data_IF_741802446719
#
_entry.id   IF_741802446719
#
_cell.length_a   1.000
_cell.length_b   1.000
_cell.length_c   1.000
_cell.angle_alpha   90.00
_cell.angle_beta   90.00
_cell.angle_gamma   90.00
#
_symmetry.space_group_name_H-M   'P 1'
#
loop_
_entity.id
_entity.type
_entity.pdbx_description
1 polymer ?
#
# COMPACT_ATOMS: atom_id res chain seq x y z
N UNK A 1 -27.18 7.28 -28.11
CA UNK A 1 -26.52 8.45 -28.89
C UNK A 1 -24.95 8.31 -28.11
N UNK A 2 -24.63 8.06 -26.90
CA UNK A 2 -23.45 7.93 -26.09
C UNK A 2 -22.81 6.48 -26.28
N UNK A 3 -23.26 5.28 -26.77
CA UNK A 3 -22.74 4.51 -27.24
C UNK A 3 -22.10 4.77 -28.87
N UNK A 4 -22.37 5.32 -29.09
CA UNK A 4 -22.12 5.66 -30.45
C UNK A 4 -20.64 7.00 -30.48
N UNK A 5 -20.81 7.56 -29.41
CA UNK A 5 -19.46 8.50 -29.13
C UNK A 5 -18.32 7.87 -28.38
N UNK A 6 -18.61 6.33 -27.80
CA UNK A 6 -17.56 5.43 -27.14
C UNK A 6 -17.14 4.93 -28.35
N UNK A 7 -17.34 4.76 -29.10
CA UNK A 7 -17.12 3.46 -30.32
C UNK A 7 -16.11 4.62 -30.75
N UNK A 8 -16.41 5.62 -31.37
CA UNK A 8 -15.63 6.68 -32.49
C UNK A 8 -14.04 7.02 -30.75
N UNK A 9 -14.34 6.90 -29.65
CA UNK A 9 -13.10 7.18 -29.23
C UNK A 9 -12.45 5.92 -28.97
N UNK A 10 -12.72 5.20 -28.55
CA UNK A 10 -12.21 3.53 -28.81
C UNK A 10 -11.34 3.68 -29.93
N UNK A 11 -12.02 3.71 -31.58
CA UNK A 11 -11.54 4.22 -32.92
C UNK A 11 -10.40 4.48 -33.08
N UNK A 12 -10.98 6.15 -32.56
CA UNK A 12 -9.43 7.02 -32.09
C UNK A 12 -8.75 6.21 -31.82
N UNK A 13 -8.67 6.02 -30.52
CA UNK A 13 -7.49 5.21 -29.63
C UNK A 13 -6.71 4.09 -30.44
N UNK A 14 -7.40 3.01 -30.71
CA UNK A 14 -6.96 2.28 -31.48
C UNK A 14 -6.15 3.17 -32.77
N UNK A 15 -6.82 3.89 -33.53
CA UNK A 15 -5.69 4.79 -34.81
C UNK A 15 -4.37 4.63 -34.32
N UNK A 16 -4.85 5.66 -33.02
CA UNK A 16 -3.33 6.47 -32.25
C UNK A 16 -2.33 5.18 -31.92
N UNK A 17 -2.55 4.37 -31.42
CA UNK A 17 -1.89 2.73 -31.22
C UNK A 17 -1.47 2.39 -32.37
N UNK A 18 -2.28 2.31 -33.32
CA UNK A 18 -1.32 1.69 -34.63
C UNK A 18 -0.44 2.40 -35.19
N UNK A 19 -0.38 3.97 -35.03
CA UNK A 19 1.13 4.72 -35.55
C UNK A 19 2.24 4.85 -35.04
N UNK A 20 1.60 3.78 -33.38
CA UNK A 20 2.47 3.20 -32.70
C UNK A 20 3.11 2.10 -32.52
N UNK A 21 3.16 1.16 -33.64
CA UNK A 21 2.77 -0.07 -33.10
C UNK A 21 4.30 -1.04 -33.83
N UNK A 22 4.26 -2.14 -33.28
CA UNK A 22 5.79 -2.77 -33.30
C UNK A 22 5.92 -2.61 -35.04
N UNK A 23 7.08 -2.43 -35.75
CA UNK A 23 7.44 -2.88 -36.43
C UNK A 23 7.17 -4.53 -36.89
N UNK A 24 6.01 -5.40 -38.03
CA UNK A 24 6.18 -6.61 -38.16
C UNK A 24 7.43 -7.87 -37.95
N UNK A 25 8.42 -7.09 -37.75
CA UNK A 25 10.06 -8.04 -38.11
C UNK A 25 10.32 -8.28 -36.70
N UNK A 26 9.87 -7.68 -35.63
CA UNK A 26 11.07 -7.70 -34.45
C UNK A 26 10.37 -8.46 -33.31
N UNK A 27 11.44 -9.72 -33.35
CA UNK A 27 11.44 -10.88 -32.46
C UNK A 27 11.41 -9.64 -30.89
N UNK A 28 10.83 -10.04 -30.09
CA UNK A 28 11.10 -9.27 -28.59
C UNK A 28 12.49 -9.50 -27.84
N UNK A 29 13.57 -10.09 -29.13
CA UNK A 29 14.65 -10.01 -28.50
C UNK A 29 15.66 -9.51 -29.19
N UNK A 30 15.06 -8.54 -30.15
CA UNK A 30 16.13 -7.68 -30.49
C UNK A 30 16.16 -6.47 -29.92
N UNK A 31 17.70 -5.99 -29.78
CA UNK A 31 18.41 -4.60 -29.36
C UNK A 31 17.88 -3.35 -29.68
N UNK A 32 16.63 -3.47 -30.75
CA UNK A 32 15.84 -2.45 -31.45
C UNK A 32 14.73 -2.24 -30.87
N UNK A 33 13.85 -3.34 -30.35
CA UNK A 33 12.70 -3.41 -29.06
C UNK A 33 13.37 -2.43 -28.04
N UNK A 34 14.73 -2.51 -27.61
CA UNK A 34 15.01 -1.92 -25.84
C UNK A 34 15.05 -0.34 -26.43
N UNK A 35 14.96 -0.27 -27.38
CA UNK A 35 15.26 1.31 -27.54
C UNK A 35 14.55 2.45 -27.87
N UNK A 36 12.84 1.71 -28.70
CA UNK A 36 11.71 2.02 -29.14
C UNK A 36 10.96 2.12 -28.36
N UNK A 37 9.84 2.65 -28.39
CA UNK A 37 8.67 2.19 -27.23
C UNK A 37 7.39 2.15 -28.28
N UNK A 38 6.51 1.03 -28.36
CA UNK A 38 5.77 0.36 -29.34
C UNK A 38 4.57 -0.03 -28.38
N UNK A 39 3.04 0.05 -29.31
CA UNK A 39 2.09 -0.57 -28.90
C UNK A 39 1.95 -2.14 -29.42
N UNK A 40 1.36 -3.29 -28.79
CA UNK A 40 0.86 -4.15 -30.00
C UNK A 40 -0.88 -4.25 -29.00
N UNK A 41 -1.73 -4.28 -30.17
CA UNK A 41 -2.98 -4.27 -29.91
C UNK A 41 -3.53 -5.90 -30.60
N UNK A 42 -4.84 -6.09 -29.59
CA UNK A 42 -5.38 -7.02 -30.25
C UNK A 42 -6.77 -7.37 -29.26
N UNK A 43 -7.33 -7.19 -30.79
CA UNK A 43 -8.86 -7.11 -30.71
C UNK A 43 -9.82 -8.29 -30.89
N UNK A 44 -10.11 -8.64 -30.01
CA UNK A 44 -10.60 -9.99 -30.13
C UNK A 44 -12.65 -9.15 -30.38
N UNK A 45 -13.44 -10.46 -31.18
CA UNK A 45 -14.80 -9.59 -31.83
C UNK A 45 -15.46 -11.13 -31.90
N UNK A 46 -16.27 -10.99 -31.11
CA UNK A 46 -17.21 -11.99 -30.33
C UNK A 46 -18.21 -12.46 -31.82
N UNK A 47 -18.77 -13.97 -31.56
CA UNK A 47 -19.57 -14.58 -32.96
C UNK A 47 -20.95 -13.95 -32.65
N UNK A 48 -21.45 -13.51 -31.72
CA UNK A 48 -23.02 -13.13 -31.74
C UNK A 48 -23.15 -11.93 -32.33
N UNK A 49 -24.48 -11.47 -33.08
CA UNK A 49 -24.91 -10.26 -33.33
C UNK A 49 -24.50 -8.97 -32.17
N UNK A 50 -24.72 -7.55 -32.63
CA UNK A 50 -24.60 -6.57 -31.58
C UNK A 50 -26.10 -6.44 -30.62
N UNK A 51 -27.18 -6.88 -31.24
CA UNK A 51 -28.51 -7.36 -31.02
C UNK A 51 -28.42 -8.34 -29.79
N UNK A 52 -27.84 -9.49 -30.31
CA UNK A 52 -27.94 -10.99 -28.98
C UNK A 52 -27.20 -10.12 -28.24
N UNK A 53 -25.71 -10.07 -28.49
CA UNK A 53 -24.69 -9.21 -27.40
C UNK A 53 -25.50 -8.21 -26.55
N UNK A 54 -26.46 -7.91 -26.74
CA UNK A 54 -27.11 -6.51 -26.20
C UNK A 54 -28.32 -7.53 -25.18
N UNK A 55 -28.42 -8.26 -24.86
CA UNK A 55 -29.55 -8.68 -24.75
C UNK A 55 -28.58 -9.53 -23.56
N UNK A 56 -27.66 -9.78 -23.49
CA UNK A 56 -26.83 -10.55 -22.32
C UNK A 56 -26.11 -9.66 -20.95
N UNK A 57 -26.41 -10.23 -20.00
CA UNK A 57 -25.57 -9.15 -19.00
C UNK A 57 -24.20 -8.97 -19.60
N UNK A 58 -23.60 -7.72 -18.72
CA UNK A 58 -22.37 -7.52 -19.33
C UNK A 58 -21.32 -8.35 -18.25
N UNK A 59 -22.03 -8.87 -17.23
CA UNK A 59 -20.45 -10.12 -16.84
C UNK A 59 -20.70 -11.44 -17.35
N UNK A 60 -21.57 -11.58 -17.73
CA UNK A 60 -21.88 -12.65 -18.99
C UNK A 60 -21.42 -13.24 -20.04
N UNK A 61 -20.75 -11.64 -21.00
CA UNK A 61 -20.39 -11.56 -21.74
C UNK A 61 -19.20 -11.87 -22.21
N UNK A 62 -18.10 -12.46 -20.96
CA UNK A 62 -17.02 -13.06 -21.09
C UNK A 62 -16.76 -14.60 -21.29
N UNK A 63 -18.04 -15.14 -21.68
CA UNK A 63 -18.40 -16.49 -22.11
C UNK A 63 -18.74 -16.45 -23.73
N UNK A 64 -18.70 -15.54 -24.42
CA UNK A 64 -19.04 -15.49 -25.60
C UNK A 64 -17.85 -16.07 -26.53
N UNK A 65 -17.93 -17.23 -27.36
CA UNK A 65 -16.98 -17.42 -28.68
C UNK A 65 -16.72 -16.13 -29.68
N UNK A 66 -15.27 -16.46 -29.48
CA UNK A 66 -14.30 -14.81 -30.03
C UNK A 66 -14.61 -15.92 -31.86
N UNK A 67 -15.20 -15.13 -32.63
CA UNK A 67 -15.02 -15.23 -34.21
C UNK A 67 -13.63 -15.20 -34.81
N UNK A 68 -13.04 -14.50 -34.37
CA UNK A 68 -11.69 -13.42 -35.04
C UNK A 68 -10.70 -12.75 -33.48
N UNK A 69 -9.95 -12.67 -33.98
CA UNK A 69 -8.94 -11.91 -33.41
C UNK A 69 -8.52 -10.77 -34.60
N UNK A 70 -8.41 -9.40 -34.49
CA UNK A 70 -7.99 -8.69 -35.17
C UNK A 70 -6.58 -7.56 -34.78
N UNK A 71 -5.36 -7.88 -35.40
CA UNK A 71 -4.44 -6.45 -35.44
C UNK A 71 -4.56 -5.37 -36.06
N UNK A 72 -4.56 -4.27 -36.11
CA UNK A 72 -3.90 -2.88 -36.71
C UNK A 72 -2.64 -3.23 -37.36
N UNK A 73 -2.64 -2.65 -38.61
CA UNK A 73 -0.85 -2.61 -39.08
C UNK A 73 -0.39 -1.29 -38.75
N UNK A 74 0.49 -1.12 -38.39
CA UNK A 74 1.61 -0.07 -38.55
C UNK A 74 1.28 1.00 -39.53
N UNK A 75 0.27 2.47 -39.08
CA UNK A 75 0.25 3.22 -39.80
C UNK A 75 -0.75 2.85 -41.05
N UNK A 76 -1.96 1.66 -40.68
CA UNK A 76 -3.14 1.21 -41.67
C UNK A 76 -3.58 2.77 -42.05
N UNK A 77 -3.62 2.12 -43.90
CA UNK A 77 -4.48 3.46 -44.50
C UNK A 77 -6.29 3.50 -43.68
N UNK A 78 -6.42 4.85 -43.80
CA UNK A 78 -7.68 4.83 -42.82
C UNK A 78 -8.72 5.38 -44.01
N UNK A 79 -9.81 4.78 -44.06
CA UNK A 79 -10.91 5.37 -44.78
C UNK A 79 -12.30 5.44 -44.44
N UNK A 80 -12.52 6.84 -43.63
CA UNK A 80 -13.50 6.98 -43.02
C UNK A 80 -13.31 6.32 -41.50
N UNK A 81 -14.53 5.38 -40.77
CA UNK A 81 -14.33 4.90 -39.96
C UNK A 81 -13.70 3.29 -39.93
N UNK A 82 -12.82 2.84 -40.86
CA UNK A 82 -12.39 2.03 -41.26
C UNK A 82 -10.67 1.70 -41.16
N UNK A 83 -10.37 0.87 -40.55
CA UNK A 83 -8.95 0.71 -40.18
C UNK A 83 -8.65 -0.31 -40.77
N UNK A 84 -7.47 -0.56 -41.63
CA UNK A 84 -6.59 -1.52 -42.12
C UNK A 84 -5.66 -2.68 -41.09
N UNK A 85 -6.15 -3.83 -41.16
CA UNK A 85 -4.92 -4.96 -40.36
C UNK A 85 -5.14 -6.07 -41.36
N UNK A 86 -4.40 -7.05 -39.81
CA UNK A 86 -4.79 -8.39 -40.18
C UNK A 86 -5.47 -9.26 -39.31
N UNK A 87 -6.15 -10.22 -39.54
CA UNK A 87 -7.70 -11.08 -38.68
C UNK A 87 -6.87 -12.26 -39.07
N UNK A 88 -6.97 -13.29 -37.71
CA UNK A 88 -7.49 -14.25 -37.32
C UNK A 88 -7.90 -15.08 -37.04
N UNK A 89 -8.60 -16.11 -37.96
CA UNK A 89 -10.27 -16.55 -37.90
C UNK A 89 -9.78 -17.76 -36.49
N UNK A 90 -10.43 -18.48 -35.85
CA UNK A 90 -10.33 -19.65 -34.72
C UNK A 90 -9.88 -20.93 -35.47
N UNK A 91 -10.52 -20.69 -37.09
CA UNK A 91 -10.06 -21.66 -37.68
C UNK A 91 -8.76 -22.00 -38.71
N UNK A 92 -8.55 -20.71 -38.70
CA UNK A 92 -6.85 -19.77 -39.16
C UNK A 92 -6.13 -20.17 -39.04
N UNK A 93 -4.84 -20.82 -39.48
CA UNK A 93 -3.49 -21.20 -39.13
C UNK A 93 -2.98 -19.60 -39.32
N UNK A 94 -3.18 -18.70 -39.97
CA UNK A 94 -2.50 -17.76 -41.01
C UNK A 94 -3.13 -16.30 -40.38
N UNK A 95 -2.10 -15.41 -40.71
CA UNK A 95 -2.93 -14.07 -40.03
C UNK A 95 -3.59 -13.59 -42.03
N UNK A 96 -4.76 -13.32 -41.84
CA UNK A 96 -4.93 -12.42 -43.54
C UNK A 96 -5.49 -11.33 -43.21
N UNK A 97 -4.59 -10.26 -44.49
CA UNK A 97 -5.59 -8.79 -44.16
C UNK A 97 -6.71 -8.24 -44.26
N UNK A 98 -7.38 -7.87 -43.74
CA UNK A 98 -8.43 -7.65 -43.47
C UNK A 98 -8.63 -5.85 -42.87
N UNK A 99 -10.09 -5.39 -43.44
CA UNK A 99 -10.58 -4.13 -43.06
C UNK A 99 -11.68 -4.13 -41.56
N UNK A 100 -11.08 -3.57 -40.83
CA UNK A 100 -12.37 -3.74 -39.53
C UNK A 100 -12.92 -2.06 -39.46
N UNK A 101 -14.48 -2.31 -39.65
CA UNK A 101 -15.23 -1.11 -39.28
C UNK A 101 -15.28 -0.92 -37.58
N UNK A 102 -15.59 0.25 -37.60
CA UNK A 102 -15.30 0.99 -35.76
C UNK A 102 -16.56 0.14 -35.47
N UNK A 103 -17.85 -0.18 -35.97
CA UNK A 103 -19.10 -0.34 -35.18
C UNK A 103 -19.08 -2.49 -34.57
N UNK A 104 -17.65 -2.88 -35.36
CA UNK A 104 -17.63 -4.17 -34.31
C UNK A 104 -16.76 -4.44 -32.85
N UNK A 105 -16.29 -2.41 -32.99
CA UNK A 105 -15.34 -2.32 -31.39
C UNK A 105 -16.43 -2.18 -29.92
N UNK A 106 -17.84 -1.83 -30.47
CA UNK A 106 -18.62 -2.07 -29.65
C UNK A 106 -18.81 -3.16 -28.22
N UNK A 107 -18.75 -4.06 -28.55
CA UNK A 107 -18.63 -5.51 -27.69
C UNK A 107 -17.21 -6.33 -27.69
N UNK A 108 -16.35 -5.50 -28.61
CA UNK A 108 -15.23 -6.42 -29.07
C UNK A 108 -14.25 -6.02 -27.47
N UNK A 109 -13.64 -7.43 -26.98
CA UNK A 109 -12.51 -7.48 -25.88
C UNK A 109 -11.05 -6.50 -26.53
N UNK A 110 -10.23 -5.26 -26.32
CA UNK A 110 -9.31 -4.68 -26.29
C UNK A 110 -8.10 -4.93 -25.52
N UNK A 111 -7.22 -5.76 -26.09
CA UNK A 111 -6.28 -6.19 -24.90
C UNK A 111 -4.68 -5.23 -25.48
N UNK A 112 -4.14 -4.19 -25.11
CA UNK A 112 -3.29 -3.59 -25.21
C UNK A 112 -2.03 -3.86 -24.49
N UNK A 113 -0.65 -4.16 -24.98
CA UNK A 113 0.71 -4.59 -24.42
C UNK A 113 1.06 -3.14 -25.07
N UNK A 114 1.76 -2.45 -23.40
CA UNK A 114 3.22 -1.36 -23.70
C UNK A 114 3.83 -1.82 -23.51
N UNK A 115 5.02 -1.55 -24.39
CA UNK A 115 6.41 -1.76 -24.46
C UNK A 115 7.38 -0.53 -24.28
N UNK A 116 8.08 -0.24 -23.18
CA UNK A 116 9.02 0.78 -22.99
C UNK A 116 9.79 0.09 -22.33
N UNK A 117 11.07 0.16 -23.72
CA UNK A 117 12.57 -0.49 -23.30
C UNK A 117 12.02 -2.02 -22.90
N UNK A 118 12.89 -2.06 -21.46
CA UNK A 118 12.76 -3.73 -20.89
C UNK A 118 11.46 -3.69 -19.72
N UNK A 119 10.40 -3.02 -19.94
CA UNK A 119 9.45 -2.82 -18.83
C UNK A 119 8.29 -2.94 -19.88
N UNK A 120 7.53 -3.84 -19.74
CA UNK A 120 5.91 -4.45 -20.05
C UNK A 120 4.71 -4.07 -19.56
N UNK A 121 4.20 -3.35 -20.11
CA UNK A 121 2.45 -3.33 -19.41
C UNK A 121 1.32 -3.98 -20.22
N UNK A 122 0.76 -5.31 -19.78
CA UNK A 122 0.16 -5.85 -20.05
C UNK A 122 -1.25 -5.47 -19.44
N UNK A 123 -2.47 -4.72 -20.58
CA UNK A 123 -3.59 -5.10 -19.80
C UNK A 123 -4.30 -5.40 -20.59
N UNK A 124 -5.26 -6.58 -19.98
CA UNK A 124 -6.90 -7.29 -20.48
C UNK A 124 -7.51 -6.62 -20.70
N UNK A 125 -8.44 -7.20 -21.23
CA UNK A 125 -10.24 -5.94 -21.09
C UNK A 125 -9.88 -4.67 -20.94
N UNK A 126 -9.28 -4.23 -21.99
CA UNK A 126 -8.75 -2.20 -20.99
C UNK A 126 -10.39 -1.58 -21.84
N UNK A 127 -10.79 -1.39 -20.26
CA UNK A 127 -12.09 -0.65 -20.61
C UNK A 127 -11.45 0.75 -21.16
N UNK A 128 -12.63 1.67 -21.46
CA UNK A 128 -12.00 2.82 -22.37
C UNK A 128 -11.78 4.05 -21.27
N UNK A 129 -11.43 3.75 -20.07
CA UNK A 129 -10.54 4.52 -19.04
C UNK A 129 -9.34 3.94 -18.99
N UNK A 130 -8.99 3.13 -18.93
CA UNK A 130 -7.88 1.91 -19.34
C UNK A 130 -6.90 3.00 -20.39
N UNK A 131 -8.01 2.88 -21.78
CA UNK A 131 -7.36 3.02 -23.29
C UNK A 131 -6.95 4.87 -23.00
N UNK A 132 -7.75 5.32 -22.52
CA UNK A 132 -7.10 6.63 -22.47
C UNK A 132 -6.33 7.09 -21.43
N UNK A 133 -6.14 6.19 -20.18
CA UNK A 133 -4.93 6.07 -19.75
C UNK A 133 -3.57 5.48 -20.58
N UNK A 134 -3.71 4.56 -21.02
CA UNK A 134 -2.43 4.56 -21.58
C UNK A 134 -1.66 5.30 -22.88
N UNK A 135 -2.58 6.33 -23.49
CA UNK A 135 -2.33 7.30 -24.27
C UNK A 135 -1.71 8.21 -23.88
N UNK A 136 -2.24 8.41 -22.36
CA UNK A 136 -1.61 9.94 -21.73
C UNK A 136 -0.48 9.33 -21.54
N UNK A 137 -0.10 8.10 -20.77
CA UNK A 137 0.95 7.41 -20.37
C UNK A 137 2.23 7.79 -21.71
N UNK A 138 1.56 7.81 -22.50
CA UNK A 138 3.11 7.63 -23.53
C UNK A 138 2.99 9.06 -24.21
N UNK A 139 2.31 9.87 -24.26
CA UNK A 139 1.86 11.11 -25.39
C UNK A 139 2.63 12.12 -23.96
N UNK A 140 1.98 12.00 -22.90
CA UNK A 140 2.64 12.96 -21.69
C UNK A 140 4.23 12.31 -20.58
N UNK A 141 4.51 11.09 -21.42
CA UNK A 141 5.72 10.45 -21.01
C UNK A 141 5.42 10.23 -19.53
N UNK A 142 4.10 9.75 -19.04
CA UNK A 142 4.30 9.48 -17.67
C UNK A 142 4.98 8.33 -16.99
N UNK A 143 5.02 7.50 -18.06
CA UNK A 143 5.67 5.91 -18.06
C UNK A 143 6.94 5.64 -16.59
N UNK A 144 7.81 6.74 -16.96
CA UNK A 144 8.72 7.06 -16.01
C UNK A 144 8.30 6.70 -14.20
N UNK A 145 7.21 7.98 -14.42
CA UNK A 145 6.80 8.02 -12.68
C UNK A 145 5.82 7.15 -12.52
N UNK A 146 5.36 6.15 -13.32
CA UNK A 146 4.75 4.65 -13.46
C UNK A 146 6.06 3.42 -13.02
N UNK A 147 6.85 3.37 -13.33
CA UNK A 147 8.23 2.59 -13.12
C UNK A 147 8.48 3.25 -11.67
N UNK A 148 8.51 4.64 -11.48
CA UNK A 148 9.22 4.75 -9.83
C UNK A 148 8.08 4.55 -9.11
N UNK A 149 6.71 4.39 -8.97
CA UNK A 149 5.60 3.62 -8.46
C UNK A 149 6.12 2.36 -7.69
N UNK A 150 6.27 1.65 -9.00
CA UNK A 150 6.41 0.33 -9.09
C UNK A 150 7.37 -0.11 -8.31
N UNK A 151 8.61 0.67 -8.75
CA UNK A 151 9.80 0.42 -7.91
C UNK A 151 9.59 0.60 -6.29
N UNK A 152 9.00 1.82 -6.11
CA UNK A 152 8.82 2.28 -4.88
C UNK A 152 7.97 1.45 -3.80
N UNK A 153 6.90 0.81 -4.55
CA UNK A 153 5.96 -0.11 -4.17
C UNK A 153 6.82 -1.45 -3.33
N UNK A 154 7.44 -1.93 -4.71
CA UNK A 154 8.36 -2.67 -4.36
C UNK A 154 9.38 -2.90 -3.10
N UNK A 155 9.96 -1.64 -3.57
CA UNK A 155 10.84 -1.21 -2.11
C UNK A 155 10.49 -1.08 -0.68
N UNK A 156 9.21 -0.89 -0.86
CA UNK A 156 8.51 -0.54 0.49
C UNK A 156 7.53 -1.91 1.04
N UNK A 157 7.68 -2.79 0.47
CA UNK A 157 6.95 -3.98 0.57
C UNK A 157 8.32 -5.20 0.99
N UNK A 158 9.21 -4.97 0.43
CA UNK A 158 10.70 -5.63 0.39
C UNK A 158 11.26 -4.70 2.03
N UNK A 159 11.13 -3.57 1.99
CA UNK A 159 11.39 -3.27 3.15
C UNK A 159 10.47 -3.32 4.82
N UNK A 160 9.14 -3.66 4.36
CA UNK A 160 8.28 -4.32 5.28
C UNK A 160 8.57 -5.72 5.83
N UNK A 161 8.54 -6.14 4.28
CA UNK A 161 8.92 -7.71 4.99
C UNK A 161 10.46 -8.06 5.68
N UNK A 162 11.64 -6.97 5.24
CA UNK A 162 13.17 -7.42 5.76
C UNK A 162 13.08 -6.95 7.16
N UNK A 163 11.74 -5.59 7.73
CA UNK A 163 11.71 -5.04 8.69
C UNK A 163 11.30 -5.95 9.87
N UNK A 164 9.90 -7.21 9.51
CA UNK A 164 9.14 -8.31 9.85
C UNK A 164 10.11 -9.31 10.45
N UNK A 165 10.99 -9.86 9.45
CA UNK A 165 11.76 -10.62 9.66
C UNK A 165 13.27 -10.32 9.92
N UNK A 166 13.62 -8.82 10.04
CA UNK A 166 15.06 -8.49 11.09
C UNK A 166 14.79 -8.34 12.43
N UNK A 167 13.31 -8.61 12.94
CA UNK A 167 13.20 -9.48 14.40
C UNK A 167 13.12 -10.35 14.54
N UNK A 168 14.32 -10.96 14.76
CA UNK A 168 14.02 -12.64 15.37
C UNK A 168 12.87 -12.66 16.16
N UNK A 169 12.26 -13.71 16.52
CA UNK A 169 11.25 -13.53 17.71
C UNK A 169 11.42 -12.87 19.03
N UNK A 170 10.41 -11.91 19.29
CA UNK A 170 10.95 -10.89 20.22
C UNK A 170 11.03 -11.50 21.97
N UNK A 171 10.11 -12.43 21.95
CA UNK A 171 9.76 -13.21 23.29
C UNK A 171 9.06 -14.03 23.06
N UNK A 172 9.12 -15.36 23.88
CA UNK A 172 7.80 -16.37 24.56
C UNK A 172 6.41 -15.86 24.13
N UNK A 173 6.19 -14.95 24.51
CA UNK A 173 4.74 -14.28 24.75
C UNK A 173 4.33 -14.50 23.30
N UNK A 174 4.87 -14.12 22.03
CA UNK A 174 4.60 -13.88 20.58
C UNK A 174 4.25 -15.37 20.14
N UNK A 175 4.94 -16.28 20.58
CA UNK A 175 4.75 -17.94 19.75
C UNK A 175 3.46 -17.92 20.83
N UNK A 176 3.69 -17.96 21.75
CA UNK A 176 2.10 -18.36 22.86
C UNK A 176 0.85 -17.58 22.11
N UNK A 177 0.90 -16.36 22.11
CA UNK A 177 0.04 -15.15 21.29
C UNK A 177 -0.71 -16.31 20.06
N UNK A 178 0.22 -16.18 18.88
CA UNK A 178 0.69 -16.90 17.71
C UNK A 178 -0.52 -18.38 18.41
N UNK A 179 0.16 -19.11 18.81
CA UNK A 179 -1.02 -20.65 19.12
C UNK A 179 -1.87 -20.06 19.61
N UNK A 180 -2.14 -19.34 20.99
CA UNK A 180 -3.36 -19.42 21.50
C UNK A 180 -4.79 -18.35 20.13
N UNK A 181 -4.37 -18.12 19.21
CA UNK A 181 -4.87 -17.33 17.71
C UNK A 181 -5.50 -18.61 17.06
N UNK A 182 -4.28 -19.95 17.01
CA UNK A 182 -4.84 -20.78 16.22
C UNK A 182 -6.39 -21.52 16.89
N UNK A 183 -6.88 -21.55 15.82
CA UNK A 183 -8.37 -22.37 16.29
C UNK A 183 -7.90 -24.38 16.07
N UNK A 184 -7.20 -24.42 15.12
CA UNK A 184 -6.22 -25.91 15.48
C UNK A 184 -5.72 -26.40 16.54
N UNK A 185 -4.98 -25.05 17.35
CA UNK A 185 -4.37 -25.49 18.73
C UNK A 185 -5.54 -25.34 19.67
N UNK A 186 -6.16 -24.56 19.36
CA UNK A 186 -7.23 -24.23 20.79
C UNK A 186 -8.02 -25.89 21.17
N UNK A 187 -8.40 -26.61 19.51
CA UNK A 187 -9.03 -28.01 19.53
C UNK A 187 -8.32 -29.06 19.78
N UNK A 188 -6.99 -28.80 20.02
CA UNK A 188 -6.22 -29.98 19.82
C UNK A 188 -5.29 -29.92 21.37
N UNK A 189 -4.87 -28.69 21.59
CA UNK A 189 -3.86 -28.46 22.50
C UNK A 189 -2.65 -28.46 22.16
N UNK A 190 -1.96 -29.65 21.18
CA UNK A 190 -1.04 -29.74 20.96
C UNK A 190 -0.59 -29.52 19.51
N UNK A 191 0.86 -29.20 19.08
CA UNK A 191 1.29 -28.19 18.12
C UNK A 191 2.37 -29.05 17.52
N UNK A 192 3.06 -28.50 16.20
CA UNK A 192 4.46 -29.19 15.33
C UNK A 192 4.75 -27.65 15.57
N UNK A 193 6.60 -27.68 15.15
CA UNK A 193 7.15 -26.62 14.81
C UNK A 193 6.70 -26.16 13.42
N UNK A 194 6.95 -26.61 12.51
CA UNK A 194 6.38 -26.25 11.19
C UNK A 194 5.16 -25.82 11.35
N UNK A 195 4.49 -25.91 11.92
CA UNK A 195 3.00 -25.70 11.65
C UNK A 195 3.38 -24.03 12.29
N UNK A 196 3.86 -23.95 13.79
CA UNK A 196 4.31 -23.14 14.62
C UNK A 196 5.18 -21.85 13.47
N UNK A 197 6.11 -22.39 12.72
CA UNK A 197 6.72 -21.12 12.02
C UNK A 197 5.44 -20.89 10.64
N UNK A 198 4.94 -21.51 10.38
CA UNK A 198 3.54 -21.15 9.49
C UNK A 198 3.00 -20.30 9.59
N UNK A 199 2.45 -20.10 11.26
CA UNK A 199 1.25 -19.42 12.19
C UNK A 199 2.15 -18.09 12.06
N UNK A 200 3.67 -17.95 12.20
CA UNK A 200 4.26 -16.95 12.71
C UNK A 200 4.52 -15.45 11.26
N UNK A 201 5.18 -16.43 10.53
CA UNK A 201 5.66 -16.59 8.96
C UNK A 201 5.40 -16.28 8.20
N UNK A 202 3.94 -17.09 8.33
CA UNK A 202 3.19 -17.37 7.03
C UNK A 202 3.56 -18.15 5.90
N UNK A 203 2.65 -18.42 4.84
CA UNK A 203 3.55 -19.24 3.46
C UNK A 203 4.55 -18.46 2.67
N UNK A 204 6.02 -17.57 3.24
CA UNK A 204 6.97 -17.32 2.59
C UNK A 204 8.32 -18.17 2.71
N UNK A 205 8.48 -19.25 1.78
CA UNK A 205 9.27 -20.08 2.04
C UNK A 205 9.95 -19.58 0.65
N UNK A 206 9.86 -18.47 0.38
CA UNK A 206 10.77 -18.56 -1.67
C UNK A 206 11.59 -17.45 -1.63
N UNK A 207 11.69 -16.79 -0.33
CA UNK A 207 12.68 -15.09 -0.55
C UNK A 207 14.06 -15.66 -0.23
N UNK A 208 14.44 -16.21 1.20
CA UNK A 208 15.78 -15.80 1.52
C UNK A 208 15.55 -17.41 2.61
N UNK A 209 16.56 -18.50 2.04
CA UNK A 209 16.69 -19.96 2.67
C UNK A 209 17.40 -19.62 3.86
N UNK A 210 18.17 -18.75 3.53
CA UNK A 210 19.07 -18.44 4.90
C UNK A 210 18.95 -17.49 6.20
N UNK A 211 17.71 -17.13 5.67
CA UNK A 211 16.78 -16.08 7.05
C UNK A 211 16.01 -17.11 7.72
N UNK A 212 15.05 -18.08 6.68
CA UNK A 212 14.39 -19.26 7.28
C UNK A 212 14.97 -20.08 8.03
N UNK A 213 15.91 -20.61 7.86
CA UNK A 213 16.97 -21.17 8.19
C UNK A 213 17.47 -20.57 9.88
N UNK A 214 17.77 -19.45 10.08
CA UNK A 214 18.16 -18.46 11.23
C UNK A 214 17.03 -18.41 12.15
N UNK A 215 15.90 -18.30 11.23
CA UNK A 215 14.37 -17.95 12.49
C UNK A 215 14.02 -19.47 12.48
N UNK A 216 14.14 -20.54 12.02
CA UNK A 216 14.12 -22.05 12.61
C UNK A 216 15.20 -22.43 13.72
N UNK A 217 16.36 -21.91 13.74
CA UNK A 217 17.39 -22.11 14.77
C UNK A 217 16.93 -21.19 15.94
N UNK A 218 16.37 -20.18 15.61
CA UNK A 218 15.98 -19.44 16.89
C UNK A 218 14.85 -20.13 17.49
N UNK A 219 13.70 -20.92 16.99
CA UNK A 219 12.63 -21.18 17.66
C UNK A 219 12.64 -22.49 18.00
N UNK A 220 13.76 -23.25 17.90
CA UNK A 220 14.80 -24.03 18.46
C UNK A 220 15.06 -24.03 20.02
N UNK A 221 15.91 -23.27 19.97
CA UNK A 221 16.13 -22.43 21.38
C UNK A 221 15.23 -21.75 22.45
N UNK A 222 14.01 -21.23 21.50
CA UNK A 222 13.05 -20.71 22.93
C UNK A 222 12.20 -21.77 22.91
N UNK A 223 11.74 -22.63 22.16
CA UNK A 223 11.30 -23.99 22.34
C UNK A 223 12.00 -25.23 23.40
N UNK A 224 12.92 -25.38 23.48
CA UNK A 224 14.40 -25.77 24.16
C UNK A 224 13.87 -25.38 25.61
N UNK A 225 13.88 -23.72 25.57
CA UNK A 225 13.66 -23.47 27.31
C UNK A 225 12.16 -23.55 27.73
N UNK A 226 11.33 -23.28 26.87
CA UNK A 226 9.75 -23.71 27.34
C UNK A 226 9.73 -24.95 27.62
N UNK A 227 10.84 -25.70 26.85
CA UNK A 227 10.64 -27.05 27.76
C UNK A 227 11.13 -27.54 29.18
N UNK A 228 12.66 -26.63 28.66
CA UNK A 228 13.43 -26.76 30.53
C UNK A 228 12.37 -26.19 31.34
N UNK A 229 11.72 -24.89 31.13
CA UNK A 229 10.69 -24.05 31.76
C UNK A 229 9.10 -25.14 32.44
N UNK A 230 9.15 -26.44 32.14
CA UNK A 230 8.30 -27.18 32.26
C UNK A 230 6.80 -26.70 31.60
N UNK A 231 7.19 -25.73 30.54
CA UNK A 231 5.75 -25.01 30.23
C UNK A 231 5.01 -25.88 29.00
N UNK A 232 5.82 -26.40 27.64
CA UNK A 232 5.46 -26.79 27.36
C UNK A 232 6.25 -28.70 27.55
N UNK A 233 5.74 -30.05 26.56
CA UNK A 233 6.07 -31.16 26.71
C UNK A 233 6.26 -31.60 25.31
N UNK A 234 7.19 -32.48 24.86
CA UNK A 234 7.47 -33.01 23.74
C UNK A 234 6.58 -34.58 23.94
N UNK A 235 5.87 -34.70 23.31
CA UNK A 235 4.86 -36.22 23.36
C UNK A 235 5.79 -37.09 21.88
N UNK A 236 6.25 -36.69 21.21
CA UNK A 236 6.89 -37.89 20.39
C UNK A 236 8.34 -37.43 20.30
N UNK A 237 9.50 -38.34 21.11
CA UNK A 237 10.43 -37.69 20.50
C UNK A 237 11.57 -38.27 19.19
N UNK A 238 10.34 -39.33 19.17
CA UNK A 238 11.03 -40.31 17.82
C UNK A 238 10.87 -39.91 16.49
N UNK A 239 10.40 -38.03 16.30
CA UNK A 239 10.51 -37.70 14.78
C UNK A 239 11.75 -36.18 15.36
N UNK A 240 12.76 -36.87 14.99
CA UNK A 240 13.57 -35.51 15.26
C UNK A 240 13.63 -34.43 13.86
N UNK A 241 12.99 -34.28 12.28
CA UNK A 241 12.78 -33.14 12.00
C UNK A 241 11.60 -32.16 12.41
N UNK A 242 10.27 -33.05 13.12
CA UNK A 242 9.21 -32.25 13.42
C UNK A 242 8.58 -32.76 14.95
N UNK A 243 9.04 -32.28 15.57
CA UNK A 243 8.57 -32.80 17.37
C UNK A 243 7.28 -32.32 17.39
N UNK A 244 6.75 -33.23 17.97
CA UNK A 244 5.26 -33.00 18.44
C UNK A 244 4.81 -32.63 19.92
N UNK A 245 4.83 -30.84 20.20
CA UNK A 245 4.80 -30.46 21.06
C UNK A 245 3.09 -30.17 22.12
N UNK A 246 3.00 -30.84 23.73
CA UNK A 246 1.77 -30.63 24.15
C UNK A 246 1.94 -29.24 25.07
N UNK A 247 1.20 -28.28 24.91
CA UNK A 247 1.07 -27.12 25.85
C UNK A 247 0.34 -27.76 27.42
N UNK A 248 1.19 -27.29 28.62
CA UNK A 248 1.10 -27.34 30.37
C UNK A 248 0.73 -26.13 30.53
N UNK A 249 -0.44 -26.56 31.38
CA UNK A 249 -0.76 -25.55 32.34
C UNK A 249 -0.03 -24.36 33.06
N UNK A 250 0.81 -24.38 33.03
CA UNK A 250 2.13 -23.61 33.44
C UNK A 250 2.78 -22.92 32.15
N UNK A 251 2.33 -23.14 31.03
CA UNK A 251 2.85 -22.00 29.85
C UNK A 251 1.14 -21.48 29.57
N UNK A 252 0.27 -22.13 29.97
CA UNK A 252 -1.01 -21.25 29.69
C UNK A 252 -0.83 -19.95 31.12
N UNK A 253 -0.43 -20.53 32.24
CA UNK A 253 -0.24 -19.55 33.07
C UNK A 253 0.83 -18.54 33.01
N UNK A 254 1.71 -18.58 32.08
CA UNK A 254 2.52 -17.68 31.78
C UNK A 254 2.28 -16.64 31.20
N UNK A 255 1.71 -17.40 29.93
CA UNK A 255 0.75 -16.46 28.79
C UNK A 255 0.06 -15.41 29.01
N UNK A 256 -1.52 -15.96 30.49
CA UNK A 256 -2.19 -15.09 30.83
C UNK A 256 -1.65 -14.22 31.89
N UNK A 257 -0.45 -14.25 32.70
CA UNK A 257 0.53 -13.59 33.69
C UNK A 257 1.01 -12.23 32.92
N UNK A 258 1.51 -12.89 31.80
CA UNK A 258 2.29 -12.36 30.94
C UNK A 258 1.34 -11.24 29.80
N UNK A 259 0.20 -11.49 29.58
CA UNK A 259 -0.41 -10.76 28.59
C UNK A 259 -1.29 -9.92 30.02
N UNK A 260 -2.11 -10.47 31.26
CA UNK A 260 -2.24 -9.53 31.78
C UNK A 260 -1.49 -7.80 31.90
N UNK A 261 0.39 -8.55 32.43
CA UNK A 261 1.39 -7.45 32.70
C UNK A 261 1.57 -6.58 31.75
N UNK A 262 1.43 -7.28 30.33
CA UNK A 262 1.10 -6.57 29.29
C UNK A 262 0.15 -5.10 28.75
N UNK A 263 -0.98 -5.78 29.41
CA UNK A 263 -2.17 -4.91 29.45
C UNK A 263 -2.55 -4.04 30.62
N UNK A 264 -1.70 -4.24 31.47
CA UNK A 264 -1.49 -3.00 32.73
C UNK A 264 -0.53 -2.03 32.70
N UNK A 265 0.66 -2.68 31.76
CA UNK A 265 1.58 -1.38 31.31
C UNK A 265 1.17 -0.73 30.36
N UNK A 266 0.54 -1.00 29.58
CA UNK A 266 -0.58 -0.27 28.55
C UNK A 266 -1.30 1.09 29.09
N UNK A 267 -1.95 0.26 30.05
CA UNK A 267 -2.82 1.39 31.00
C UNK A 267 -1.94 2.43 31.45
N UNK A 268 -1.10 1.97 32.19
CA UNK A 268 -0.16 2.90 33.09
C UNK A 268 0.61 3.88 31.64
N UNK A 269 1.16 3.62 30.81
CA UNK A 269 1.21 4.11 29.74
C UNK A 269 0.21 5.45 29.44
N UNK A 270 -0.67 5.15 29.15
CA UNK A 270 -1.82 6.01 28.83
C UNK A 270 -2.11 7.07 29.77
N UNK A 271 -2.05 6.44 31.32
CA UNK A 271 -1.87 7.44 32.59
C UNK A 271 -0.64 8.08 32.42
N UNK A 272 0.49 7.51 32.49
CA UNK A 272 1.55 8.66 32.17
C UNK A 272 1.51 9.59 31.67
N UNK A 273 0.87 9.36 29.84
CA UNK A 273 0.68 10.33 29.16
C UNK A 273 -0.39 11.11 29.71
N UNK A 274 -1.19 10.85 30.05
CA UNK A 274 -2.05 11.96 30.77
C UNK A 274 -1.67 13.24 31.32
N UNK A 275 -0.98 12.68 32.79
CA UNK A 275 -0.38 12.79 34.17
C UNK A 275 0.60 13.87 33.00
N UNK A 276 1.57 13.36 32.48
CA UNK A 276 2.29 14.55 31.78
C UNK A 276 1.82 15.99 30.88
N UNK A 277 0.74 15.61 30.03
CA UNK A 277 -0.21 16.72 29.33
C UNK A 277 -0.90 17.56 30.92
N UNK A 278 -1.14 16.89 31.88
CA UNK A 278 -1.81 18.01 33.13
C UNK A 278 -0.91 18.81 33.67
N UNK A 279 0.94 18.10 33.51
CA UNK A 279 1.72 18.96 34.79
C UNK A 279 2.12 19.33 33.49
N UNK A 280 1.94 19.63 31.78
CA UNK A 280 2.50 20.73 31.54
C UNK A 280 1.60 22.27 31.54
N UNK A 281 0.06 21.40 31.38
CA UNK A 281 -1.29 22.68 31.78
C UNK A 281 -0.99 23.23 33.09
N UNK A 282 -0.77 22.47 33.47
CA UNK A 282 -0.27 23.36 35.26
C UNK A 282 0.90 24.17 35.34
N UNK A 283 1.98 23.40 34.59
CA UNK A 283 2.91 24.80 34.40
C UNK A 283 2.79 25.91 33.48
N UNK A 284 1.88 26.07 32.59
CA UNK A 284 1.20 26.80 31.62
C UNK A 284 0.58 27.68 32.57
N UNK A 285 -0.36 27.04 33.61
CA UNK A 285 -0.88 27.98 34.61
C UNK A 285 -0.70 28.74 35.36
N UNK A 286 0.56 27.99 35.71
CA UNK A 286 1.63 28.84 37.22
C UNK A 286 2.38 30.09 36.39
N UNK A 287 2.73 29.67 34.72
CA UNK A 287 3.50 30.74 34.31
C UNK A 287 2.57 32.10 34.11
N UNK A 288 1.40 31.73 33.53
CA UNK A 288 0.31 32.89 33.68
C UNK A 288 0.06 33.91 34.98
N UNK A 289 -0.09 33.06 35.94
CA UNK A 289 -0.34 33.61 37.00
C UNK A 289 1.03 34.08 37.63
N UNK A 290 2.03 33.92 37.30
CA UNK A 290 3.49 34.40 37.76
C UNK A 290 3.05 36.05 36.65
N UNK A 291 2.96 35.99 35.27
CA UNK A 291 2.86 36.85 34.69
C UNK A 291 2.02 38.13 35.39
N UNK A 292 0.67 37.50 35.65
CA UNK A 292 -0.70 38.17 36.64
C UNK A 292 0.30 39.15 37.61
N UNK A 293 0.83 38.79 38.26
CA UNK A 293 1.16 38.83 39.81
C UNK A 293 2.53 39.98 39.55
N UNK A 294 2.92 39.78 38.28
CA UNK A 294 4.27 40.78 38.17
C UNK A 294 3.54 42.17 37.31
N UNK A 295 2.57 41.84 36.63
CA UNK A 295 1.44 42.85 35.66
C UNK A 295 1.36 43.58 37.07
N UNK A 296 0.44 42.73 38.29
CA UNK A 296 -0.47 43.98 39.53
C UNK A 296 0.87 44.10 40.05
N UNK A 297 1.73 43.83 40.42
CA UNK A 297 3.40 44.61 41.38
C UNK A 297 3.57 45.27 40.55
N UNK A 298 3.47 45.98 38.64
CA UNK A 298 4.10 46.98 38.47
C UNK A 298 2.71 47.94 37.95
N UNK A 299 1.32 47.72 38.36
CA UNK A 299 0.67 48.59 38.46
C UNK A 299 0.68 48.81 39.54
N UNK A 300 0.76 48.04 40.51
CA UNK A 300 1.02 48.81 42.22
C UNK A 300 2.62 49.92 42.02
N UNK A 301 3.27 50.01 41.57
CA UNK A 301 4.76 50.79 41.40
C UNK A 301 4.68 51.72 40.79
N UNK A 302 3.28 52.29 39.29
CA UNK A 302 2.93 53.26 38.81
C UNK A 302 1.97 53.80 39.40
N UNK A 303 1.24 53.35 40.23
CA UNK A 303 0.23 54.18 41.41
C UNK A 303 1.13 54.61 42.60
N UNK A 304 2.41 53.72 42.95
CA UNK A 304 2.87 54.42 43.79
C UNK A 304 3.69 55.72 43.73
N UNK A 305 4.56 55.74 42.01
CA UNK A 305 4.63 56.69 41.72
C UNK A 305 3.59 57.98 41.71
N UNK A 306 2.63 57.70 41.43
CA UNK A 306 1.33 58.87 41.64
C UNK A 306 1.58 59.79 42.83
N UNK A 307 1.43 58.79 43.55
CA UNK A 307 1.61 59.56 45.24
C UNK A 307 3.16 60.19 45.24
N UNK A 308 4.17 59.66 45.27
CA UNK A 308 5.25 60.30 45.48
C UNK A 308 5.43 61.48 44.66
N UNK A 309 4.80 61.78 43.18
CA UNK A 309 4.73 62.59 42.85
C UNK A 309 4.10 64.37 43.41
N UNK A 310 3.00 63.70 43.75
CA UNK A 310 2.24 64.45 44.56
C UNK A 310 2.71 64.96 46.04
N UNK A 311 3.38 63.84 46.44
CA UNK A 311 4.08 64.53 47.97
C UNK A 311 5.69 65.30 47.45
N UNK A 312 5.97 65.01 46.22
CA UNK A 312 7.57 66.44 46.02
C UNK A 312 7.03 68.05 45.32
N UNK A 313 5.55 67.47 44.73
CA UNK A 313 5.25 68.91 44.37
C UNK A 313 4.57 69.38 46.08
N UNK A 314 3.68 68.71 46.61
CA UNK A 314 3.77 69.27 48.10
C UNK A 314 5.13 69.78 48.70
N UNK A 315 6.34 69.39 48.91
CA UNK A 315 6.92 69.46 49.53
C UNK A 315 8.07 71.12 48.55
N UNK A 316 8.02 70.91 46.96
CA UNK A 316 8.11 72.18 46.87
C UNK A 316 6.97 73.17 46.99
N UNK A 317 6.07 73.17 47.14
CA UNK A 317 5.41 74.36 47.91
C UNK A 317 5.68 74.96 48.76
N UNK A 318 6.12 74.11 49.77
CA UNK A 318 6.28 74.38 50.86
C UNK A 318 7.72 74.86 51.53
N UNK A 319 8.76 74.63 50.05
CA UNK A 319 9.98 75.08 49.99
C UNK A 319 10.13 76.40 49.44
N UNK A 320 8.35 76.34 48.94
CA UNK A 320 8.82 78.08 47.63
C UNK A 320 8.27 79.06 48.55
N UNK A 321 7.13 78.14 49.68
CA UNK A 321 6.92 79.11 50.68
C UNK A 321 7.35 79.54 52.18
N UNK A 322 8.70 78.93 52.51
CA UNK A 322 9.19 79.23 53.21
C UNK A 322 10.76 79.87 52.33
N UNK A 323 10.40 80.11 51.44
CA UNK A 323 11.85 81.09 50.14
C UNK A 323 11.13 82.12 50.18
N UNK A 324 9.98 82.16 50.08
CA UNK A 324 9.29 83.50 50.00
C UNK A 324 8.76 84.22 51.54
N UNK A 325 9.40 83.88 52.39
CA UNK A 325 9.38 84.25 53.56
C UNK A 325 10.61 84.95 54.25
N UNK A 326 12.06 84.92 53.28
CA UNK A 326 13.46 85.60 53.56
C UNK A 326 13.41 86.30 53.20
#
# INVERSE_FOLDING_TARGET
>A
MISLLFNKIRFHLICYFSKHMCPSQFSLTSDEAQKNDFYEVHIYIPEASNEDISKIPENNRGALKVKCEFMPIKNGKRWGNIIAGVKKSREDTEWQPTLLSADFLKHSRIDVNFFFGLWDFREQKCSLLTLIRLYLLRKLRLVYLEILFHKLKKFINKHRVYRKIRTPLRSKFEIYEALMSSDDFLRKGTFRKSELSKLIFGNHYVGKFEIYQKVSQSLDWILDSCVEDKEIQIVSPNQDHDPLYKMKGNGIHYFTLTKEKLANAENNRVIQQQQVRLQRWMAFLTFLLVIGTFLTAVDNIDDAKKYMVLLLTYCNQVISYIGAKL
#
